data_IF_122382972642
#
_entry.id   IF_122382972642
#
_cell.length_a   1.000
_cell.length_b   1.000
_cell.length_c   1.000
_cell.angle_alpha   90.00
_cell.angle_beta   90.00
_cell.angle_gamma   90.00
#
_symmetry.space_group_name_H-M   'P 1'
#
loop_
_entity.id
_entity.type
_entity.pdbx_description
1 polymer ?
#
# COMPACT_ATOMS: atom_id res chain seq x y z
N UNK A 1 15.94 -36.81 3.11
CA UNK A 1 14.68 -35.26 2.92
C UNK A 1 14.31 -34.49 3.96
N UNK A 2 14.81 -33.74 4.29
CA UNK A 2 13.97 -33.17 5.65
C UNK A 2 13.37 -31.47 4.69
N UNK A 3 12.02 -32.13 4.71
CA UNK A 3 10.88 -31.26 4.21
C UNK A 3 11.13 -29.96 4.97
N UNK A 4 11.61 -28.57 4.41
CA UNK A 4 11.86 -27.64 4.47
C UNK A 4 9.98 -27.24 5.06
N UNK A 5 9.84 -27.16 5.78
CA UNK A 5 8.35 -27.00 6.58
C UNK A 5 8.43 -25.34 6.13
N UNK A 6 8.05 -24.92 5.15
CA UNK A 6 7.43 -23.52 4.99
C UNK A 6 6.86 -23.06 6.09
N UNK A 7 7.72 -22.03 6.45
CA UNK A 7 7.44 -20.76 8.14
C UNK A 7 6.43 -20.35 7.34
N UNK A 8 5.04 -20.59 8.14
CA UNK A 8 3.48 -19.85 7.68
C UNK A 8 3.81 -18.81 8.65
N UNK A 9 3.51 -17.40 8.06
CA UNK A 9 3.64 -16.27 9.12
C UNK A 9 2.35 -16.54 9.77
N UNK A 10 2.38 -16.48 11.25
CA UNK A 10 1.53 -15.85 12.14
C UNK A 10 0.41 -14.80 11.66
N UNK A 11 -0.80 -15.02 12.06
CA UNK A 11 -1.97 -14.03 11.62
C UNK A 11 -1.93 -12.46 11.71
N UNK A 12 -0.99 -12.69 12.92
CA UNK A 12 -0.81 -11.32 13.95
C UNK A 12 0.46 -10.23 12.58
N UNK A 13 1.35 -10.85 12.00
CA UNK A 13 2.26 -10.66 11.26
C UNK A 13 1.61 -10.12 9.84
N UNK A 14 0.42 -10.53 9.50
CA UNK A 14 -0.32 -10.09 8.58
C UNK A 14 -0.94 -9.11 8.78
N UNK A 15 -1.72 -8.86 9.67
CA UNK A 15 -2.10 -7.64 10.58
C UNK A 15 -1.14 -6.64 10.51
N UNK A 16 -0.30 -6.69 10.64
CA UNK A 16 1.03 -5.99 11.23
C UNK A 16 1.50 -5.59 9.89
N UNK A 17 1.64 -6.28 9.13
CA UNK A 17 1.86 -5.59 7.74
C UNK A 17 1.23 -4.87 6.97
N UNK A 18 -0.25 -5.08 7.04
CA UNK A 18 -1.49 -4.00 6.87
C UNK A 18 -1.70 -2.89 7.54
N UNK A 19 -0.89 -3.21 8.62
CA UNK A 19 -1.02 -1.32 9.40
C UNK A 19 0.16 -1.02 9.46
N UNK A 20 1.34 -1.38 8.76
CA UNK A 20 2.46 -0.84 8.32
C UNK A 20 2.36 0.04 7.13
N UNK A 21 1.85 -0.95 6.39
CA UNK A 21 1.25 0.08 5.21
C UNK A 21 0.79 0.70 5.06
N UNK A 22 -0.69 0.76 5.69
CA UNK A 22 -1.78 1.58 6.40
C UNK A 22 -1.59 2.94 6.87
N UNK A 23 -0.10 2.84 8.05
CA UNK A 23 0.36 3.74 8.16
C UNK A 23 1.44 4.79 7.79
N UNK A 24 2.00 4.53 6.82
CA UNK A 24 2.97 4.87 5.79
C UNK A 24 2.66 5.87 5.10
N UNK A 25 1.12 5.35 4.32
CA UNK A 25 0.42 5.81 3.41
C UNK A 25 0.02 7.26 4.04
N UNK A 26 -0.50 7.13 5.31
CA UNK A 26 -1.50 7.88 6.07
C UNK A 26 -0.64 8.99 6.66
N UNK A 27 0.91 9.02 6.68
CA UNK A 27 2.12 9.91 6.66
C UNK A 27 2.26 10.75 5.83
N UNK A 28 2.88 9.39 4.88
CA UNK A 28 2.79 10.21 3.53
C UNK A 28 1.85 11.34 2.95
N UNK A 29 0.30 10.86 3.59
CA UNK A 29 -0.89 11.98 2.87
C UNK A 29 -1.01 13.21 4.08
N UNK A 30 -1.09 13.13 4.69
CA UNK A 30 -1.14 13.94 6.21
C UNK A 30 0.04 15.52 5.70
N UNK A 31 1.09 14.21 5.34
CA UNK A 31 2.79 14.98 5.60
C UNK A 31 2.36 16.19 4.40
N UNK A 32 2.01 15.12 3.23
CA UNK A 32 1.66 16.06 1.98
C UNK A 32 0.50 17.31 1.98
N UNK A 33 -0.54 17.07 2.46
CA UNK A 33 -1.67 18.53 3.11
C UNK A 33 -0.62 19.19 3.61
N UNK A 34 -0.13 18.53 4.60
CA UNK A 34 0.40 19.56 5.85
C UNK A 34 1.41 20.64 5.08
N UNK A 35 2.53 20.19 3.57
CA UNK A 35 3.45 21.04 3.32
C UNK A 35 2.95 21.48 1.93
N UNK A 36 2.10 21.17 1.14
CA UNK A 36 1.29 21.34 -0.47
C UNK A 36 0.32 21.54 -0.04
N UNK A 37 -1.00 21.73 0.69
CA UNK A 37 -2.31 21.97 1.43
C UNK A 37 -3.12 21.28 -0.25
N UNK A 38 -3.79 21.14 -0.71
CA UNK A 38 -4.79 21.14 -1.79
C UNK A 38 -4.60 21.17 -2.92
N UNK A 39 -3.22 21.29 -3.46
CA UNK A 39 -2.91 22.04 -4.70
C UNK A 39 -3.26 20.83 -5.83
N UNK A 40 -3.97 20.69 -6.65
CA UNK A 40 -3.79 19.60 -7.71
C UNK A 40 -2.13 20.05 -8.78
N UNK A 41 -2.63 18.90 -9.73
CA UNK A 41 -1.81 19.07 -11.08
C UNK A 41 -0.41 19.06 -10.84
N UNK A 42 0.68 18.60 -11.99
CA UNK A 42 1.60 18.78 -12.15
C UNK A 42 2.19 19.75 -11.55
N UNK A 43 3.56 19.78 -10.87
CA UNK A 43 4.56 20.81 -10.41
C UNK A 43 5.93 19.90 -9.62
N UNK A 44 7.04 20.04 -10.26
CA UNK A 44 7.95 19.12 -9.97
C UNK A 44 9.23 19.71 -8.71
N UNK A 45 8.50 20.75 -8.11
CA UNK A 45 8.79 21.69 -6.32
C UNK A 45 7.76 21.02 -5.42
N UNK A 46 7.50 19.96 -5.87
CA UNK A 46 5.90 19.65 -5.21
C UNK A 46 6.38 18.57 -4.37
N UNK A 47 7.29 18.13 -3.33
CA UNK A 47 7.66 17.03 -2.88
C UNK A 47 7.90 16.70 -1.31
N UNK A 48 7.29 15.88 -0.72
CA UNK A 48 7.69 14.93 0.80
C UNK A 48 8.61 14.10 0.48
N UNK A 49 10.16 14.32 1.01
CA UNK A 49 11.38 13.80 1.26
C UNK A 49 11.91 13.44 -0.57
N UNK A 50 11.51 12.35 -1.14
CA UNK A 50 11.41 11.40 -2.60
C UNK A 50 10.77 11.71 -3.56
N UNK A 51 9.25 11.63 -2.92
CA UNK A 51 8.29 11.37 -3.28
C UNK A 51 7.40 13.19 -4.07
N UNK A 52 7.14 12.85 -5.22
CA UNK A 52 5.99 14.01 -5.64
C UNK A 52 4.82 13.68 -5.14
N UNK A 53 4.51 15.04 -4.63
CA UNK A 53 2.91 15.52 -3.63
C UNK A 53 2.14 16.27 -4.75
N UNK A 54 0.80 15.97 -4.48
CA UNK A 54 -0.18 16.73 -5.23
C UNK A 54 -1.16 16.77 -4.37
N UNK A 55 -2.47 17.25 -4.36
CA UNK A 55 -4.26 16.86 -3.51
C UNK A 55 -4.51 15.78 -3.97
N UNK A 56 -4.36 15.52 -5.46
CA UNK A 56 -5.02 14.07 -6.04
C UNK A 56 -3.89 12.85 -5.26
N UNK A 57 -2.55 12.76 -4.78
CA UNK A 57 -2.00 11.92 -4.32
C UNK A 57 -2.05 12.14 -3.07
N UNK A 58 -2.39 13.22 -2.73
CA UNK A 58 -2.40 13.30 -0.85
C UNK A 58 -3.90 12.54 -0.41
N UNK A 59 -4.57 12.75 -1.53
CA UNK A 59 -6.21 12.00 -1.33
C UNK A 59 -5.80 10.86 -1.19
N UNK A 60 -5.40 10.27 -1.87
CA UNK A 60 -5.65 8.90 -2.75
C UNK A 60 -4.51 8.58 -1.61
N UNK A 61 -3.07 8.85 -1.08
CA UNK A 61 -2.34 8.11 0.28
C UNK A 61 -3.08 8.15 1.40
N UNK A 62 -4.07 9.59 1.82
CA UNK A 62 -4.62 8.99 3.06
C UNK A 62 -5.85 8.25 2.91
N UNK A 63 -6.52 8.19 2.13
CA UNK A 63 -8.06 7.60 1.75
C UNK A 63 -6.86 5.78 2.06
N UNK A 64 -5.78 5.28 1.00
CA UNK A 64 -5.41 4.43 1.41
C UNK A 64 -4.52 3.91 2.65
N UNK A 65 -4.20 4.77 3.46
CA UNK A 65 -3.77 4.97 4.54
C UNK A 65 -4.52 4.60 5.62
N UNK A 66 -6.10 5.07 5.78
CA UNK A 66 -6.73 5.28 6.53
C UNK A 66 -7.80 4.00 5.84
N UNK A 67 -7.86 3.22 5.11
CA UNK A 67 -8.15 1.63 4.69
C UNK A 67 -7.63 0.90 5.04
N UNK A 68 -6.09 1.08 5.09
CA UNK A 68 -4.89 -0.21 5.84
C UNK A 68 -4.88 0.05 7.13
N UNK A 69 -5.24 1.25 8.19
CA UNK A 69 -5.37 0.85 9.05
C UNK A 69 -6.67 0.26 10.02
N UNK A 70 -8.04 0.23 8.58
CA UNK A 70 -8.75 -0.19 9.52
C UNK A 70 -9.12 -1.75 8.60
N UNK A 71 -8.42 -1.61 7.87
CA UNK A 71 -8.08 -3.26 7.77
C UNK A 71 -7.15 -4.11 8.30
N UNK A 72 -6.61 -3.45 9.46
CA UNK A 72 -5.45 -4.28 10.08
C UNK A 72 -6.47 -4.88 11.49
N UNK A 73 -7.72 -5.05 11.68
CA UNK A 73 -7.93 -5.51 12.70
C UNK A 73 -8.80 -7.13 12.59
N UNK A 74 -8.88 -7.66 11.25
CA UNK A 74 -8.95 -9.24 11.55
C UNK A 74 -8.03 -9.40 10.39
N UNK A 75 -7.88 -11.46 9.90
CA UNK A 75 -7.14 -11.18 9.16
C UNK A 75 -8.21 -11.20 7.57
N UNK A 76 -9.48 -11.48 7.41
CA UNK A 76 -10.26 -11.64 6.51
C UNK A 76 -9.99 -9.74 5.98
N UNK A 77 -10.07 -9.07 6.70
CA UNK A 77 -10.04 -7.63 6.43
C UNK A 77 -8.85 -7.14 6.17
N UNK A 78 -7.70 -8.12 6.47
CA UNK A 78 -6.50 -7.36 5.71
C UNK A 78 -5.94 -8.27 4.36
N UNK A 79 -6.66 -9.37 4.16
CA UNK A 79 -7.10 -10.29 2.92
C UNK A 79 -7.61 -9.39 2.06
N UNK A 80 -8.59 -8.63 2.32
CA UNK A 80 -9.58 -7.96 1.15
C UNK A 80 -8.79 -6.67 0.92
N UNK A 81 -7.84 -6.24 2.37
CA UNK A 81 -7.47 -4.85 1.75
C UNK A 81 -5.59 -5.24 0.79
N UNK A 82 -5.48 -6.47 1.34
CA UNK A 82 -4.42 -6.76 -0.12
C UNK A 82 -4.87 -7.18 -1.19
N UNK A 83 -5.75 -7.68 -1.50
CA UNK A 83 -6.63 -7.72 -3.10
C UNK A 83 -6.34 -6.28 -3.75
N UNK A 84 -7.23 -5.34 -2.56
CA UNK A 84 -7.25 -4.20 -3.08
C UNK A 84 -6.57 -3.23 -3.55
N UNK A 85 -5.13 -3.52 -2.75
CA UNK A 85 -3.90 -2.91 -2.56
C UNK A 85 -3.44 -3.66 -3.61
N UNK A 86 -3.16 -5.11 -4.10
CA UNK A 86 -2.78 -5.17 -5.61
C UNK A 86 -3.52 -4.88 -6.61
N UNK A 87 -4.77 -4.82 -6.90
CA UNK A 87 -5.24 -3.86 -7.99
C UNK A 87 -5.18 -2.36 -8.53
N UNK A 88 -5.46 -2.07 -6.70
CA UNK A 88 -5.34 -0.57 -6.82
C UNK A 88 -3.97 -0.20 -7.27
N UNK A 89 -2.95 -0.75 -6.57
CA UNK A 89 -1.43 -0.18 -6.91
C UNK A 89 -0.81 -0.72 -8.33
N UNK A 90 -1.20 -2.19 -8.40
CA UNK A 90 -0.59 -2.47 -9.98
C UNK A 90 -1.21 -1.22 -11.42
N UNK A 91 -2.65 -0.70 -11.00
CA UNK A 91 -3.33 -0.04 -11.88
C UNK A 91 -2.33 1.55 -11.92
N UNK A 92 -2.28 1.63 -10.90
CA UNK A 92 -1.30 3.04 -10.16
C UNK A 92 -0.51 2.85 -10.93
N UNK A 93 0.59 2.00 -10.55
CA UNK A 93 2.27 1.80 -11.27
C UNK A 93 1.87 1.66 -12.34
N UNK A 94 1.28 1.15 -13.33
CA UNK A 94 1.07 1.39 -14.70
C UNK A 94 0.37 2.73 -15.09
N UNK A 95 -0.19 3.53 -14.83
CA UNK A 95 -0.21 5.16 -14.87
C UNK A 95 0.97 5.79 -14.58
N UNK A 96 1.62 5.66 -13.42
CA UNK A 96 3.07 5.92 -12.90
C UNK A 96 4.09 5.97 -14.00
N UNK A 97 4.05 5.06 -14.30
CA UNK A 97 5.31 4.42 -15.32
C UNK A 97 5.24 5.25 -16.67
N UNK A 98 4.04 5.36 -17.27
CA UNK A 98 3.78 6.16 -18.75
C UNK A 98 3.43 7.11 -18.14
N UNK A 99 3.58 8.06 -17.06
CA UNK A 99 3.47 9.25 -16.90
C UNK A 99 4.73 9.75 -16.67
N UNK A 100 6.12 9.33 -15.97
CA UNK A 100 7.24 9.38 -16.11
C UNK A 100 8.15 9.10 -17.61
N UNK A 101 7.76 8.33 -18.14
CA UNK A 101 8.08 7.54 -19.44
C UNK A 101 7.75 8.37 -20.81
N UNK A 102 6.46 8.93 -21.08
CA UNK A 102 6.06 9.53 -21.92
C UNK A 102 5.70 10.94 -22.50
N UNK A 103 5.26 11.70 -21.51
CA UNK A 103 5.36 13.01 -21.18
C UNK A 103 4.96 13.62 -20.13
N UNK A 104 5.72 15.15 -19.61
CA UNK A 104 5.40 15.86 -18.54
C UNK A 104 3.97 15.87 -17.71
N UNK A 105 3.41 16.21 -19.48
CA UNK A 105 1.66 16.91 -19.47
C UNK A 105 1.00 15.34 -19.21
N UNK A 106 1.02 14.22 -19.38
CA UNK A 106 0.75 13.00 -18.48
C UNK A 106 0.36 12.54 -17.39
N UNK A 107 1.92 13.91 -16.67
CA UNK A 107 1.65 13.59 -15.07
C UNK A 107 0.47 14.46 -14.40
N UNK A 108 -0.54 14.01 -14.44
CA UNK A 108 -1.61 14.64 -13.76
C UNK A 108 -1.59 15.06 -12.73
N UNK A 109 -0.80 13.74 -11.59
CA UNK A 109 -0.75 13.98 -10.15
C UNK A 109 0.74 13.94 -9.64
N UNK A 110 1.69 14.39 -10.60
CA UNK A 110 2.64 14.73 -10.03
C UNK A 110 3.57 13.45 -8.99
N UNK A 111 3.69 12.34 -10.00
CA UNK A 111 3.86 11.40 -9.70
C UNK A 111 5.32 11.44 -9.56
N UNK A 112 6.14 10.62 -9.11
CA UNK A 112 8.00 11.00 -9.22
C UNK A 112 8.47 9.36 -9.02
N UNK A 113 9.40 9.66 -9.54
CA UNK A 113 10.51 7.84 -9.65
C UNK A 113 10.18 7.03 -8.34
N UNK A 114 10.22 7.58 -7.11
CA UNK A 114 9.92 7.28 -5.65
C UNK A 114 8.52 6.80 -5.57
N UNK A 115 7.45 7.29 -6.40
CA UNK A 115 6.16 7.15 -6.14
C UNK A 115 5.40 5.65 -6.60
N UNK A 116 6.17 5.73 -8.25
CA UNK A 116 6.60 4.90 -8.52
C UNK A 116 6.97 3.38 -8.07
N UNK A 117 8.11 3.27 -7.43
CA UNK A 117 8.76 2.59 -7.30
C UNK A 117 7.82 1.96 -6.02
N UNK A 118 7.11 3.08 -5.00
CA UNK A 118 6.61 2.74 -3.99
C UNK A 118 5.01 1.77 -4.13
N UNK A 119 4.21 2.16 -5.07
CA UNK A 119 3.88 1.71 -5.67
C UNK A 119 3.59 0.00 -6.13
N UNK A 120 4.83 0.07 -6.80
CA UNK A 120 5.29 -1.08 -7.11
C UNK A 120 5.43 -2.55 -6.09
N UNK A 121 6.59 -1.87 -5.34
CA UNK A 121 6.16 -2.75 -3.92
C UNK A 121 4.87 -3.10 -3.41
N UNK A 122 3.99 -1.70 -3.18
CA UNK A 122 2.95 -1.68 -2.56
C UNK A 122 1.85 -2.68 -2.93
N UNK A 123 2.07 -2.98 -4.69
CA UNK A 123 1.31 -4.14 -5.41
C UNK A 123 1.96 -5.61 -4.89
N UNK A 124 3.26 -5.84 -5.11
CA UNK A 124 3.64 -7.17 -4.42
C UNK A 124 3.27 -7.62 -3.24
N UNK A 125 3.33 -5.99 -2.39
CA UNK A 125 2.89 -7.00 -0.64
C UNK A 125 1.82 -6.52 -0.45
N UNK A 126 0.66 -5.93 -1.27
CA UNK A 126 -0.61 -6.74 -1.27
C UNK A 126 -1.27 -7.78 -1.90
N UNK A 127 -0.28 -8.19 -2.48
CA UNK A 127 -0.48 -9.44 -3.48
C UNK A 127 0.09 -10.98 -2.09
N UNK A 128 1.42 -10.60 -1.50
CA UNK A 128 1.69 -11.71 -1.04
C UNK A 128 0.67 -11.42 0.41
N UNK A 129 0.06 -10.34 0.84
CA UNK A 129 -0.75 -10.10 2.09
C UNK A 129 -2.23 -11.60 1.55
N UNK A 130 -2.37 -11.63 0.23
CA UNK A 130 -3.71 -12.12 -0.35
C UNK A 130 -3.62 -13.46 -0.36
N UNK A 131 -2.45 -14.35 -0.63
CA UNK A 131 -2.08 -15.29 -0.75
C UNK A 131 -1.47 -16.13 -0.27
N UNK A 132 -0.82 -15.48 0.81
CA UNK A 132 0.38 -16.47 1.82
C UNK A 132 -0.74 -17.39 3.04
N UNK A 133 -0.77 -18.35 3.37
CA UNK A 133 -2.07 -19.21 4.28
C UNK A 133 -1.29 -18.24 5.55
N UNK A 134 -2.26 -17.89 6.21
CA UNK A 134 -2.56 -18.37 7.55
C UNK A 134 -2.39 -19.23 8.52
N UNK A 135 -1.75 -19.37 9.61
CA UNK A 135 -2.62 -20.36 10.68
C UNK A 135 -2.89 -20.14 11.80
N UNK A 136 -4.61 -20.37 11.40
CA UNK A 136 -5.50 -20.33 12.52
C UNK A 136 -4.98 -21.09 13.56
N UNK A 137 -5.40 -20.29 14.92
CA UNK A 137 -4.51 -20.94 16.36
C UNK A 137 -5.17 -22.65 16.76
N UNK A 138 -4.53 -23.39 17.11
CA UNK A 138 -4.21 -24.66 17.23
C UNK A 138 -6.34 -25.08 17.64
N UNK A 139 -6.90 -25.80 16.80
CA UNK A 139 -7.81 -26.38 17.52
C UNK A 139 -7.56 -27.39 18.59
N UNK A 140 -8.63 -26.33 19.91
CA UNK A 140 -8.75 -27.45 20.65
C UNK A 140 -9.57 -28.44 20.81
N UNK A 141 -9.03 -29.59 20.60
CA UNK A 141 -10.09 -30.74 20.58
C UNK A 141 -10.08 -30.96 22.00
N UNK A 142 -11.46 -30.56 22.07
CA UNK A 142 -12.38 -30.89 23.46
C UNK A 142 -12.73 -32.77 22.84
N UNK A 143 -11.95 -33.40 23.39
CA UNK A 143 -12.56 -34.47 23.29
C UNK A 143 -12.79 -34.82 24.53
N UNK A 144 -14.67 -34.50 25.22
CA UNK A 144 -15.35 -34.90 26.48
C UNK A 144 -16.48 -35.29 25.49
#
# INVERSE_FOLDING_TARGET
>A
MRGSERAHPPAAALRLTVLVIGLAYLVLGISGFALVGSDMGYDPSRTVWVFGISGLLNIGHTGVGALGVAAAHTEATARAFGWLSFFGFAGIFAYSMLAITVSPLGNLANVHVANVCLYGVTAVLGLLISVVPSRGGAATGHAT
#
